data_IF_440555021701
#
_entry.id   IF_440555021701
#
_cell.length_a   1.000
_cell.length_b   1.000
_cell.length_c   1.000
_cell.angle_alpha   90.00
_cell.angle_beta   90.00
_cell.angle_gamma   90.00
#
_symmetry.space_group_name_H-M   'P 1'
#
loop_
_entity.id
_entity.type
_entity.pdbx_description
1 polymer ?
#
# COMPACT_ATOMS: atom_id res chain seq x y z
N UNK A 1 -28.26 -6.59 13.66
CA UNK A 1 -29.23 -6.42 14.27
C UNK A 1 -30.47 -4.46 14.50
N UNK A 2 -29.13 -4.03 15.69
CA UNK A 2 -29.27 -2.91 15.78
C UNK A 2 -29.51 -1.69 14.32
N UNK A 3 -29.80 -1.94 13.38
CA UNK A 3 -30.19 -1.62 12.23
C UNK A 3 -28.72 -0.28 11.51
N UNK A 4 -27.90 -0.35 11.82
CA UNK A 4 -26.30 -0.04 11.25
C UNK A 4 -26.15 -0.76 10.21
N UNK A 5 -26.18 -0.15 8.81
CA UNK A 5 -25.74 -0.69 7.19
C UNK A 5 -24.90 0.28 6.93
N UNK A 6 -23.94 0.05 6.51
CA UNK A 6 -22.58 0.42 5.30
C UNK A 6 -23.54 1.19 4.01
N UNK A 7 -24.42 0.60 3.53
CA UNK A 7 -25.01 1.63 2.54
C UNK A 7 -26.20 2.94 2.45
N UNK A 8 -26.18 3.14 3.98
CA UNK A 8 -27.27 3.89 4.61
C UNK A 8 -25.83 4.89 4.40
N UNK A 9 -24.87 5.00 4.85
CA UNK A 9 -23.81 6.23 5.05
C UNK A 9 -23.45 6.16 3.20
N UNK A 10 -23.03 5.71 2.44
CA UNK A 10 -22.80 5.75 1.08
C UNK A 10 -23.45 6.88 0.56
N UNK A 11 -22.46 7.80 -0.36
CA UNK A 11 -22.76 8.62 -1.37
C UNK A 11 -22.06 8.67 -2.26
N UNK A 12 -22.07 9.34 -3.48
CA UNK A 12 -21.49 9.55 -5.19
C UNK A 12 -20.32 8.95 -4.60
N UNK A 13 -19.41 9.90 -3.75
CA UNK A 13 -17.91 9.68 -3.51
C UNK A 13 -17.65 8.56 -2.42
N UNK A 14 -18.50 7.53 -2.09
CA UNK A 14 -18.39 6.61 -1.19
C UNK A 14 -17.27 5.48 -2.16
N UNK A 15 -16.07 5.88 -2.70
CA UNK A 15 -15.33 5.08 -3.81
C UNK A 15 -13.84 4.85 -3.14
N UNK A 16 -12.96 4.51 -3.44
CA UNK A 16 -11.36 4.24 -3.56
C UNK A 16 -11.21 4.38 -4.94
N UNK A 17 -9.94 5.43 -4.99
CA UNK A 17 -9.40 5.66 -6.29
C UNK A 17 -8.18 5.59 -5.85
N UNK A 18 -7.10 4.83 -6.52
CA UNK A 18 -6.03 4.58 -6.68
C UNK A 18 -5.02 5.93 -7.75
N UNK A 19 -4.38 6.10 -6.99
CA UNK A 19 -3.33 7.14 -7.90
C UNK A 19 -2.03 6.33 -8.36
N UNK A 20 -1.45 6.10 -9.55
CA UNK A 20 -0.75 4.66 -9.61
C UNK A 20 0.18 5.83 -10.90
N UNK A 21 1.42 5.56 -11.08
CA UNK A 21 2.27 5.63 -11.74
C UNK A 21 3.80 5.10 -11.47
N UNK A 22 5.11 5.10 -12.11
CA UNK A 22 6.03 5.32 -12.02
C UNK A 22 6.85 6.37 -10.94
N UNK A 23 8.02 5.94 -10.65
CA UNK A 23 8.84 6.91 -8.99
C UNK A 23 8.65 8.76 -9.78
N UNK A 24 8.89 9.27 -9.39
CA UNK A 24 8.77 10.54 -9.12
C UNK A 24 7.71 11.08 -10.46
N UNK A 25 6.33 10.08 -10.41
CA UNK A 25 5.44 10.77 -11.41
C UNK A 25 4.63 11.99 -11.08
N UNK A 26 4.58 12.27 -9.85
CA UNK A 26 3.87 13.74 -9.58
C UNK A 26 2.72 12.92 -9.02
N UNK A 27 2.37 12.00 -8.90
CA UNK A 27 0.67 10.80 -7.92
C UNK A 27 0.45 11.41 -6.92
N UNK A 28 1.21 11.92 -6.08
CA UNK A 28 1.10 12.00 -4.78
C UNK A 28 0.11 13.50 -4.65
N UNK A 29 1.00 14.49 -5.28
CA UNK A 29 0.26 15.79 -5.49
C UNK A 29 -1.02 15.77 -6.09
N UNK A 30 -1.24 15.12 -6.70
CA UNK A 30 -2.73 15.06 -8.03
C UNK A 30 -3.51 14.14 -7.19
N UNK A 31 -3.36 12.95 -6.46
CA UNK A 31 -4.31 12.22 -5.45
C UNK A 31 -4.57 13.18 -4.13
N UNK A 32 -3.61 14.38 -3.54
CA UNK A 32 -4.35 15.16 -2.65
C UNK A 32 -4.55 15.88 -3.19
N UNK A 33 -4.96 16.79 -4.58
CA UNK A 33 -5.51 17.50 -4.81
C UNK A 33 -7.35 16.94 -5.46
N UNK A 34 -7.10 15.93 -5.37
CA UNK A 34 -8.48 14.75 -5.81
C UNK A 34 -9.12 14.81 -5.03
N UNK A 35 -8.55 14.38 -3.72
CA UNK A 35 -9.15 13.90 -2.09
C UNK A 35 -9.60 15.47 -2.01
N UNK A 36 -8.62 16.70 -1.91
CA UNK A 36 -9.28 17.68 -1.37
C UNK A 36 -10.63 18.20 -2.12
N UNK A 37 -10.79 18.14 -3.46
CA UNK A 37 -11.98 18.57 -4.31
C UNK A 37 -13.37 17.91 -4.15
N UNK A 38 -12.74 16.31 -3.75
CA UNK A 38 -14.10 15.61 -3.31
C UNK A 38 -14.36 15.49 -2.57
N UNK A 39 -13.51 15.77 -1.43
CA UNK A 39 -13.99 15.51 0.03
C UNK A 39 -13.56 14.44 0.26
N UNK A 40 -12.88 13.28 0.04
CA UNK A 40 -12.30 12.48 0.35
C UNK A 40 -11.34 12.59 0.98
N UNK A 41 -11.01 11.77 1.83
CA UNK A 41 -9.67 11.23 2.63
C UNK A 41 -8.50 10.62 1.50
N UNK A 42 -7.16 11.66 1.97
CA UNK A 42 -6.10 11.11 1.47
C UNK A 42 -5.46 10.07 2.36
N UNK A 43 -4.88 9.02 0.93
CA UNK A 43 -3.91 8.32 2.33
C UNK A 43 -2.34 8.59 1.69
N UNK A 44 -1.58 8.81 1.84
CA UNK A 44 -0.04 8.92 1.32
C UNK A 44 0.60 7.95 0.95
N UNK A 45 1.51 7.43 0.08
CA UNK A 45 2.40 6.45 -0.30
C UNK A 45 2.65 5.69 1.25
N UNK A 46 2.28 4.60 1.16
CA UNK A 46 2.55 3.47 2.59
C UNK A 46 4.45 3.36 2.36
N UNK A 47 4.97 3.89 3.09
CA UNK A 47 6.56 3.86 3.29
C UNK A 47 6.60 2.26 4.34
N UNK A 48 8.33 2.11 4.83
CA UNK A 48 8.39 1.28 5.59
C UNK A 48 7.87 1.54 7.16
N UNK A 49 7.38 2.80 7.31
CA UNK A 49 7.26 3.04 8.71
C UNK A 49 5.36 3.37 8.49
N UNK A 50 4.74 2.96 7.95
CA UNK A 50 3.20 2.84 7.66
C UNK A 50 2.73 2.50 9.26
N UNK A 51 3.01 1.16 9.41
CA UNK A 51 3.09 0.64 10.69
C UNK A 51 3.42 1.45 11.86
N UNK A 52 4.12 2.16 12.17
CA UNK A 52 4.85 3.14 13.01
C UNK A 52 3.65 4.21 13.46
N UNK A 53 2.98 4.43 12.62
CA UNK A 53 2.28 5.81 11.99
C UNK A 53 1.10 5.40 13.01
N UNK A 54 0.39 4.42 11.85
CA UNK A 54 -1.04 3.78 12.43
C UNK A 54 -1.24 3.15 14.02
N UNK A 55 0.07 2.30 14.54
CA UNK A 55 0.62 1.64 15.99
C UNK A 55 0.76 2.77 17.03
N UNK A 56 0.59 2.52 18.12
CA UNK A 56 1.41 3.10 19.08
C UNK A 56 1.16 4.53 19.33
N UNK A 57 2.20 5.38 19.35
CA UNK A 57 2.19 6.97 19.24
C UNK A 57 2.90 7.33 17.93
N UNK A 58 2.70 7.10 17.27
CA UNK A 58 3.56 7.02 15.77
C UNK A 58 4.96 7.45 15.75
N UNK A 59 5.87 7.54 16.89
CA UNK A 59 7.49 7.21 16.65
C UNK A 59 7.61 6.42 15.79
N UNK A 60 8.56 6.93 14.67
CA UNK A 60 9.29 6.19 13.88
C UNK A 60 10.28 5.11 14.74
N UNK A 61 10.25 4.22 14.24
CA UNK A 61 11.20 2.95 15.21
C UNK A 61 12.44 2.42 14.42
N UNK A 62 13.23 1.98 14.63
CA UNK A 62 14.82 1.67 13.76
C UNK A 62 14.17 0.55 12.65
N UNK A 63 14.73 0.92 11.68
CA UNK A 63 14.70 -0.30 10.68
C UNK A 63 14.79 -1.64 11.16
N UNK A 64 15.62 -2.25 11.92
CA UNK A 64 15.19 -3.41 13.04
C UNK A 64 13.86 -4.13 13.08
N UNK A 65 12.98 -2.76 13.53
CA UNK A 65 11.31 -3.23 14.00
C UNK A 65 10.81 -3.14 12.74
N UNK A 66 11.15 -2.53 11.62
CA UNK A 66 10.20 -2.07 10.59
C UNK A 66 10.59 -3.23 9.29
N UNK A 67 10.92 -4.59 9.36
CA UNK A 67 11.09 -5.64 8.57
C UNK A 67 12.57 -5.72 8.52
N UNK A 68 13.27 -4.83 8.62
CA UNK A 68 14.97 -5.15 8.96
C UNK A 68 15.72 -4.61 7.57
N UNK A 69 14.64 -3.74 7.03
CA UNK A 69 14.76 -3.15 5.43
C UNK A 69 15.02 -1.80 5.09
N UNK A 70 15.87 -1.60 4.61
CA UNK A 70 16.23 -0.16 3.81
C UNK A 70 16.17 0.14 2.55
N UNK A 71 15.18 0.87 2.42
CA UNK A 71 15.34 1.77 0.95
C UNK A 71 16.54 2.26 0.05
N UNK A 72 17.04 3.09 0.95
CA UNK A 72 18.79 3.52 0.83
C UNK A 72 19.44 2.38 0.23
N UNK A 73 19.43 1.23 1.79
CA UNK A 73 20.42 -0.10 0.70
C UNK A 73 20.11 -0.42 -0.72
N UNK A 74 18.79 -0.62 -0.78
CA UNK A 74 17.91 -1.08 -2.18
C UNK A 74 18.33 -0.32 -2.90
N UNK A 75 18.56 0.88 -3.16
CA UNK A 75 19.08 1.65 -4.27
C UNK A 75 20.76 1.73 -4.42
N UNK A 76 20.94 1.94 -3.44
CA UNK A 76 22.77 1.58 -3.41
C UNK A 76 23.23 0.42 -3.94
N UNK A 77 22.66 -1.06 -3.25
CA UNK A 77 22.62 -2.37 -3.93
C UNK A 77 21.64 -3.11 -4.17
N UNK A 78 20.98 -2.93 -5.27
CA UNK A 78 20.17 -4.22 -5.13
C UNK A 78 20.40 -5.54 -5.21
N UNK A 79 21.46 -5.90 -5.34
CA UNK A 79 21.97 -7.28 -5.65
C UNK A 79 22.62 -7.33 -4.50
N UNK A 80 22.40 -6.83 -3.00
CA UNK A 80 22.86 -7.22 -2.05
C UNK A 80 22.46 -8.45 -1.96
N UNK A 81 23.54 -9.89 -1.34
CA UNK A 81 23.04 -10.82 -0.95
C UNK A 81 22.42 -11.32 0.20
N UNK A 82 22.13 -10.03 1.36
CA UNK A 82 21.65 -10.12 2.04
C UNK A 82 20.06 -10.19 2.47
N UNK A 83 19.22 -10.00 1.33
CA UNK A 83 17.89 -10.84 0.49
C UNK A 83 17.43 -9.06 1.04
N UNK A 84 17.73 -7.86 1.42
CA UNK A 84 17.50 -6.56 1.48
C UNK A 84 16.45 -5.95 0.36
N UNK A 85 16.02 -6.31 -1.01
CA UNK A 85 15.59 -6.16 -1.84
C UNK A 85 14.27 -7.10 -1.55
N UNK A 86 14.28 -8.38 -1.50
CA UNK A 86 13.12 -9.15 -1.65
C UNK A 86 12.35 -8.47 0.10
N UNK A 87 13.41 -8.52 1.10
CA UNK A 87 12.47 -8.59 2.42
C UNK A 87 11.70 -6.78 2.28
N UNK A 88 12.66 -5.96 1.72
CA UNK A 88 12.01 -4.56 1.71
C UNK A 88 10.34 -4.40 0.52
N UNK A 89 10.44 -5.37 -0.48
CA UNK A 89 9.36 -5.50 -1.18
C UNK A 89 8.26 -6.08 -0.41
N UNK A 90 8.54 -7.49 0.25
CA UNK A 90 7.29 -8.15 1.00
C UNK A 90 7.19 -7.16 2.14
N UNK A 91 7.95 -6.24 2.95
CA UNK A 91 7.80 -5.64 4.13
C UNK A 91 6.72 -4.19 3.07
N UNK A 92 7.28 -3.59 2.46
CA UNK A 92 6.37 -2.33 1.33
C UNK A 92 4.98 -3.44 1.34
N UNK A 93 4.84 -4.36 0.79
CA UNK A 93 3.25 -5.40 0.50
C UNK A 93 2.77 -5.35 1.52
N UNK A 94 3.51 -5.73 2.39
CA UNK A 94 2.32 -5.79 3.86
C UNK A 94 1.86 -4.55 4.39
N UNK A 95 2.79 -3.77 4.14
CA UNK A 95 2.22 -2.33 4.28
C UNK A 95 1.16 -1.53 3.79
N UNK A 96 1.06 -1.81 2.15
CA UNK A 96 0.35 -1.53 1.44
C UNK A 96 -1.27 -2.28 1.77
N UNK A 97 -1.25 -3.77 2.26
CA UNK A 97 -2.20 -4.50 2.61
C UNK A 97 -3.23 -4.02 3.82
N UNK A 98 -2.20 -3.36 4.69
CA UNK A 98 -2.74 -2.65 6.13
C UNK A 98 -3.09 -1.49 5.60
N UNK A 99 -2.74 -0.54 4.44
CA UNK A 99 -3.40 0.85 4.27
C UNK A 99 -4.47 0.57 3.52
N UNK A 100 -4.57 -0.18 2.43
CA UNK A 100 -5.79 -1.04 1.92
C UNK A 100 -6.71 -1.27 2.85
N UNK A 101 -6.51 -1.94 3.78
CA UNK A 101 -7.64 -2.52 4.56
C UNK A 101 -7.99 -0.87 5.45
N UNK A 102 -7.16 -0.40 5.88
CA UNK A 102 -7.58 0.68 7.02
C UNK A 102 -8.33 1.80 6.09
N UNK A 103 -8.22 1.87 4.46
CA UNK A 103 -9.42 2.70 3.74
C UNK A 103 -10.48 1.96 3.38
N UNK A 104 -10.71 0.57 3.52
CA UNK A 104 -11.52 -0.38 3.29
C UNK A 104 -12.67 0.17 3.89
N UNK A 105 -12.17 -0.08 5.86
CA UNK A 105 -12.65 0.56 6.93
C UNK A 105 -13.47 1.82 7.04
N UNK A 106 -12.29 2.57 6.95
CA UNK A 106 -12.31 4.00 6.78
C UNK A 106 -14.25 4.18 5.77
N UNK A 107 -13.67 3.85 4.82
CA UNK A 107 -15.09 3.37 3.45
C UNK A 107 -16.32 3.12 4.18
N UNK A 108 -16.24 1.88 4.65
CA UNK A 108 -17.64 1.10 5.13
C UNK A 108 -17.83 1.35 6.34
N UNK A 109 -16.97 2.12 7.31
CA UNK A 109 -17.41 2.48 8.60
C UNK A 109 -18.07 4.34 8.34
N UNK A 110 -17.85 4.95 7.79
CA UNK A 110 -17.67 6.24 7.50
C UNK A 110 -18.55 6.83 6.12
N UNK A 111 -18.62 5.95 5.19
CA UNK A 111 -19.05 6.05 4.17
C UNK A 111 -18.06 7.51 2.99
N UNK A 112 -16.98 7.86 3.88
CA UNK A 112 -16.38 8.59 3.16
C UNK A 112 -15.25 8.04 1.97
N UNK A 113 -15.71 8.26 0.63
CA UNK A 113 -13.96 8.05 0.18
C UNK A 113 -12.76 8.54 0.52
N UNK A 114 -12.34 7.34 -0.47
CA UNK A 114 -10.55 7.58 -0.23
C UNK A 114 -9.91 7.41 -1.64
N UNK A 115 -8.77 8.57 -1.65
CA UNK A 115 -7.47 8.54 -2.40
C UNK A 115 -6.44 8.09 -2.34
N UNK A 116 -6.11 7.40 -2.58
CA UNK A 116 -4.93 6.50 -2.57
C UNK A 116 -3.14 6.84 -3.49
N UNK A 117 -2.01 6.71 -3.10
CA UNK A 117 -1.43 7.03 -3.80
C UNK A 117 -0.76 5.11 -3.49
N UNK A 118 -1.17 4.41 -4.76
CA UNK A 118 -0.95 2.91 -5.27
C UNK A 118 -1.26 2.02 -4.45
N UNK A 119 -2.09 1.50 -4.49
CA UNK A 119 -2.71 0.11 -3.99
C UNK A 119 -2.06 -0.94 -3.99
N UNK A 120 -2.47 -1.92 -3.27
CA UNK A 120 -1.85 -3.18 -3.06
C UNK A 120 -2.02 -4.17 -4.69
N UNK A 121 -2.97 -3.60 -5.49
CA UNK A 121 -3.20 -4.24 -6.71
C UNK A 121 -1.78 -3.67 -7.80
N UNK A 122 -1.46 -2.86 -7.36
CA UNK A 122 -0.27 -2.44 -8.04
C UNK A 122 0.93 -2.56 -7.84
N UNK A 123 1.33 -3.64 -6.43
CA UNK A 123 2.73 -3.59 -6.27
C UNK A 123 3.87 -4.17 -6.51
N UNK A 124 2.98 -5.59 -7.36
CA UNK A 124 3.99 -6.35 -8.27
C UNK A 124 4.47 -6.20 -9.31
N UNK A 125 4.11 -4.94 -9.98
CA UNK A 125 4.67 -3.87 -11.23
C UNK A 125 6.54 -3.77 -10.03
N UNK A 126 6.81 -3.58 -9.27
CA UNK A 126 7.47 -3.57 -8.73
C UNK A 126 8.58 -4.56 -8.65
N UNK A 127 7.71 -5.72 -8.10
CA UNK A 127 8.32 -7.22 -7.96
C UNK A 127 8.76 -7.59 -9.72
N UNK A 128 7.84 -7.92 -10.51
CA UNK A 128 7.90 -8.11 -11.81
C UNK A 128 9.33 -7.27 -12.42
N UNK A 129 9.39 -5.81 -12.31
CA UNK A 129 10.69 -4.85 -12.38
C UNK A 129 11.71 -5.45 -12.16
N UNK A 130 11.97 -6.23 -10.43
CA UNK A 130 13.01 -6.16 -9.78
C UNK A 130 13.74 -7.53 -10.64
N UNK A 131 12.66 -8.35 -10.96
CA UNK A 131 13.32 -10.12 -11.37
C UNK A 131 13.66 -9.56 -12.76
N UNK A 132 12.98 -8.93 -13.59
CA UNK A 132 13.69 -8.72 -15.11
C UNK A 132 15.05 -8.46 -15.37
N UNK A 133 15.71 -7.16 -13.72
CA UNK A 133 16.88 -6.53 -13.68
C UNK A 133 17.79 -7.95 -12.92
N UNK A 134 17.00 -8.73 -12.59
CA UNK A 134 17.70 -9.74 -11.89
C UNK A 134 18.12 -9.32 -10.15
N UNK A 135 17.36 -8.19 -10.05
CA UNK A 135 17.71 -8.28 -8.27
C UNK A 135 17.13 -9.17 -7.58
N UNK A 136 16.39 -10.18 -7.58
CA UNK A 136 15.52 -10.78 -6.70
C UNK A 136 15.59 -12.23 -7.86
N UNK A 137 15.61 -13.47 -6.63
CA UNK A 137 15.70 -14.86 -7.22
C UNK A 137 13.93 -15.02 -7.78
N UNK A 138 13.79 -16.41 -8.40
CA UNK A 138 12.52 -16.67 -9.08
C UNK A 138 12.22 -17.40 -7.82
N UNK A 139 12.46 -18.25 -6.83
CA UNK A 139 12.11 -18.33 -5.24
C UNK A 139 11.06 -17.15 -4.42
N UNK A 140 11.45 -16.00 -4.95
CA UNK A 140 11.02 -14.95 -3.96
C UNK A 140 9.64 -14.57 -4.99
N UNK A 141 9.86 -14.27 -6.49
CA UNK A 141 8.58 -14.31 -7.25
C UNK A 141 7.44 -15.28 -7.31
N UNK A 142 7.91 -16.68 -6.29
CA UNK A 142 6.97 -17.81 -6.15
C UNK A 142 6.31 -17.44 -4.74
N UNK A 143 7.13 -17.12 -3.50
CA UNK A 143 6.78 -16.70 -2.71
C UNK A 143 5.62 -15.39 -2.60
N UNK A 144 6.01 -14.31 -3.36
CA UNK A 144 5.39 -13.36 -3.81
C UNK A 144 3.94 -13.75 -4.17
N UNK A 145 3.93 -14.24 -5.35
CA UNK A 145 2.87 -14.65 -5.60
C UNK A 145 1.76 -15.66 -5.14
N UNK A 146 2.34 -16.70 -3.98
CA UNK A 146 1.67 -17.16 -3.42
C UNK A 146 0.98 -16.40 -2.17
N UNK A 147 1.53 -15.59 -1.61
CA UNK A 147 1.66 -14.32 -0.52
C UNK A 147 0.04 -13.26 -1.68
N UNK A 148 0.21 -12.94 -2.44
CA UNK A 148 -0.46 -12.01 -3.29
C UNK A 148 -1.71 -12.83 -3.37
N UNK A 149 -1.51 -14.11 -4.03
CA UNK A 149 -2.85 -14.76 -4.32
C UNK A 149 -3.90 -15.42 -2.98
N UNK A 150 -3.83 -15.31 -1.84
CA UNK A 150 -3.84 -16.01 -0.74
C UNK A 150 -4.78 -14.23 -0.08
N UNK A 151 -3.69 -13.01 -0.46
CA UNK A 151 -4.01 -11.67 0.51
C UNK A 151 -5.45 -11.17 -0.17
N UNK A 152 -4.95 -10.91 -1.41
CA UNK A 152 -5.60 -10.33 -2.48
C UNK A 152 -7.26 -10.18 -2.47
N UNK A 153 -7.37 -11.89 -2.25
CA UNK A 153 -8.80 -12.29 -2.59
C UNK A 153 -9.60 -11.97 -1.77
N UNK A 154 -9.33 -11.23 -0.20
CA UNK A 154 -10.39 -10.97 0.59
C UNK A 154 -10.77 -9.19 0.51
N UNK A 155 -10.45 -8.58 -0.55
CA UNK A 155 -10.53 -7.26 -0.58
C UNK A 155 -11.19 -7.13 -2.19
N UNK A 156 -12.02 -6.10 -2.24
CA UNK A 156 -12.88 -5.74 -3.59
C UNK A 156 -11.76 -4.37 -4.05
N UNK A 157 -11.91 -4.99 -5.07
CA UNK A 157 -10.87 -3.76 -6.23
C UNK A 157 -10.72 -1.93 -6.17
N UNK A 158 -10.08 -1.36 -6.40
CA UNK A 158 -10.37 0.23 -6.52
C UNK A 158 -11.69 0.34 -6.89
N UNK A 159 -11.81 1.32 -6.85
CA UNK A 159 -13.17 1.78 -8.29
C UNK A 159 -12.92 2.50 -9.68
N UNK A 160 -11.47 3.25 -9.08
CA UNK A 160 -11.02 3.91 -10.00
C UNK A 160 -9.51 3.53 -10.00
N UNK A 161 -8.70 3.62 -11.00
CA UNK A 161 -7.22 3.83 -11.17
C UNK A 161 -6.86 4.98 -12.11
N UNK A 162 -6.10 6.24 -11.34
CA UNK A 162 -5.50 6.95 -12.10
C UNK A 162 -3.90 6.83 -12.48
N UNK A 163 -3.80 6.52 -13.92
CA UNK A 163 -2.31 6.27 -14.26
C UNK A 163 -1.89 7.75 -14.48
N UNK A 164 -0.48 7.85 -13.92
CA UNK A 164 0.14 9.22 -14.66
C UNK A 164 1.53 8.51 -15.79
N UNK A 165 0.99 8.59 -16.71
CA UNK A 165 2.28 8.46 -17.92
C UNK A 165 3.33 9.26 -18.02
N UNK A 166 4.58 9.20 -17.65
CA UNK A 166 5.99 10.11 -17.50
C UNK A 166 6.69 9.36 -18.59
N UNK A 167 7.63 9.42 -19.34
CA UNK A 167 8.60 8.94 -20.11
C UNK A 167 9.92 8.93 -19.37
N UNK A 168 10.39 7.76 -18.97
CA UNK A 168 11.39 7.52 -18.37
C UNK A 168 12.52 8.01 -18.28
N UNK A 169 12.87 9.01 -19.57
CA UNK A 169 13.62 10.12 -19.42
C UNK A 169 13.18 11.41 -18.70
N UNK A 170 12.54 11.86 -18.47
CA UNK A 170 11.52 12.80 -17.57
C UNK A 170 11.46 12.56 -16.33
N UNK A 171 11.14 11.17 -15.71
CA UNK A 171 11.31 10.40 -14.26
C UNK A 171 12.73 11.16 -14.13
N UNK A 172 14.30 10.09 -14.50
CA UNK A 172 14.77 10.27 -14.44
C UNK A 172 15.86 11.89 -14.23
N UNK A 173 15.17 12.56 -15.07
CA UNK A 173 15.52 14.05 -14.87
C UNK A 173 14.86 14.41 -13.71
N UNK A 174 13.65 14.04 -13.37
CA UNK A 174 12.97 14.29 -11.87
C UNK A 174 13.88 14.26 -10.63
N UNK A 175 14.32 12.71 -10.65
CA UNK A 175 15.00 12.13 -9.88
C UNK A 175 16.19 12.57 -9.86
N UNK A 176 16.92 13.11 -10.24
CA UNK A 176 18.10 13.62 -10.63
C UNK A 176 18.53 15.00 -9.82
N UNK A 177 17.08 15.49 -10.12
CA UNK A 177 16.80 17.43 -9.74
C UNK A 177 16.45 17.09 -8.19
N UNK A 178 15.24 16.52 -7.83
CA UNK A 178 14.63 16.51 -6.39
C UNK A 178 14.72 15.43 -5.61
N UNK A 179 15.29 14.10 -6.55
CA UNK A 179 15.35 12.39 -5.43
C UNK A 179 16.35 13.04 -4.41
N UNK A 180 16.32 12.30 -3.55
CA UNK A 180 17.30 11.40 -2.51
C UNK A 180 18.73 11.58 -3.29
N UNK A 181 20.01 11.38 -2.24
CA UNK A 181 20.72 10.71 -2.63
C UNK A 181 21.18 9.49 -3.68
N UNK A 182 20.60 8.37 -2.61
CA UNK A 182 20.17 7.20 -3.01
C UNK A 182 19.29 6.75 -4.26
N UNK A 183 18.38 7.68 -4.43
CA UNK A 183 17.45 7.45 -5.45
C UNK A 183 17.78 7.75 -6.68
N UNK A 184 18.80 8.46 -6.77
CA UNK A 184 19.49 9.31 -8.12
C UNK A 184 20.67 8.13 -8.53
N UNK A 185 20.64 6.92 -7.83
CA UNK A 185 21.39 5.24 -8.15
C UNK A 185 20.15 4.83 -8.77
N UNK A 186 19.20 4.59 -8.94
CA UNK A 186 18.24 3.92 -9.85
C UNK A 186 18.76 3.77 -11.16
N UNK A 187 18.71 2.41 -11.71
CA UNK A 187 18.72 2.56 -12.75
C UNK A 187 17.70 2.50 -13.85
N UNK A 188 18.23 3.36 -14.95
CA UNK A 188 17.00 3.50 -16.12
C UNK A 188 16.29 1.95 -16.59
N UNK A 189 16.93 1.41 -17.07
CA UNK A 189 16.45 0.08 -16.96
C UNK A 189 15.57 -0.72 -15.94
N UNK A 190 15.55 -0.11 -15.37
CA UNK A 190 14.49 -0.51 -13.98
C UNK A 190 13.55 0.40 -14.14
N UNK A 191 13.63 1.64 -14.23
CA UNK A 191 12.27 2.62 -14.14
C UNK A 191 11.76 1.89 -15.64
N UNK A 192 12.49 1.85 -16.47
CA UNK A 192 11.73 0.77 -18.18
C UNK A 192 10.89 -0.42 -17.48
N UNK A 193 11.45 -1.11 -17.04
CA UNK A 193 10.81 -2.21 -16.58
C UNK A 193 9.63 -1.68 -15.89
N UNK A 194 9.42 -0.97 -15.07
CA UNK A 194 8.40 -0.59 -14.26
C UNK A 194 7.52 0.15 -15.19
N UNK A 195 7.48 1.21 -15.54
CA UNK A 195 6.47 1.72 -16.96
C UNK A 195 5.83 0.33 -17.85
N UNK A 196 7.01 -0.52 -18.34
CA UNK A 196 6.75 -2.01 -19.28
C UNK A 196 5.60 -2.52 -18.51
N UNK A 197 5.82 -2.90 -17.68
CA UNK A 197 4.98 -4.02 -16.67
C UNK A 197 3.33 -2.76 -15.98
N UNK A 198 3.79 -2.15 -15.96
CA UNK A 198 2.40 -1.19 -15.60
C UNK A 198 1.65 -1.17 -17.24
N UNK A 199 1.92 -0.95 -18.17
CA UNK A 199 1.36 -0.80 -19.41
C UNK A 199 1.10 -1.95 -20.32
N UNK A 200 1.96 -2.92 -19.57
CA UNK A 200 1.29 -4.37 -20.52
C UNK A 200 0.90 -5.29 -19.65
N UNK A 201 0.61 -5.46 -18.21
CA UNK A 201 0.28 -6.48 -17.30
C UNK A 201 -0.72 -5.53 -16.47
N UNK A 202 -0.46 -4.67 -15.56
CA UNK A 202 -1.19 -3.82 -14.65
C UNK A 202 -2.36 -3.09 -15.04
N UNK A 203 -2.03 -2.46 -16.07
CA UNK A 203 -3.46 -1.66 -16.43
C UNK A 203 -4.47 -2.58 -17.38
N UNK A 204 -4.49 -3.06 -18.29
CA UNK A 204 -4.92 -4.30 -19.14
C UNK A 204 -5.46 -5.15 -17.70
N UNK A 205 -5.03 -5.99 -16.48
CA UNK A 205 -5.66 -6.42 -15.69
C UNK A 205 -6.99 -5.93 -14.70
N UNK A 206 -6.69 -4.57 -14.26
CA UNK A 206 -7.12 -4.02 -13.57
C UNK A 206 -8.42 -3.10 -14.13
N UNK A 207 -8.43 -2.88 -15.56
CA UNK A 207 -9.31 -2.37 -16.37
C UNK A 207 -10.48 -3.72 -16.49
N UNK A 208 -10.63 -4.77 -16.17
CA UNK A 208 -11.77 -6.05 -16.04
C UNK A 208 -12.54 -5.22 -15.20
N UNK A 209 -11.77 -4.63 -13.88
CA UNK A 209 -12.98 -4.95 -12.50
C UNK A 209 -12.60 -3.60 -12.17
N UNK A 210 -11.78 -2.26 -12.27
CA UNK A 210 -11.44 -0.76 -11.78
C UNK A 210 -11.95 0.00 -12.76
N UNK A 211 -12.41 1.13 -13.30
CA UNK A 211 -12.10 2.07 -14.23
C UNK A 211 -11.17 2.65 -14.19
N UNK A 212 -10.71 2.97 -15.68
CA UNK A 212 -9.03 3.87 -16.00
C UNK A 212 -9.25 4.15 -16.29
N UNK A 213 -8.75 5.72 -15.92
CA UNK A 213 -8.04 7.10 -16.25
C UNK A 213 -6.36 7.36 -16.73
N UNK A 214 -6.12 7.51 -18.00
CA UNK A 214 -4.61 7.69 -18.04
C UNK A 214 -4.83 9.34 -18.77
N UNK A 215 -3.26 9.66 -17.95
CA UNK A 215 -3.37 10.96 -18.30
C UNK A 215 -1.59 11.15 -18.49
N UNK A 216 -1.00 11.91 -19.39
CA UNK A 216 0.20 12.59 -19.70
C UNK A 216 0.50 13.03 -18.24
N UNK A 217 1.79 13.59 -17.69
CA UNK A 217 2.50 14.13 -16.87
C UNK A 217 1.89 16.19 -17.13
N UNK A 218 1.38 16.43 -18.30
CA UNK A 218 0.99 17.54 -18.75
C UNK A 218 -0.40 17.92 -18.22
N UNK A 219 -0.89 16.85 -18.81
CA UNK A 219 -3.04 16.40 -18.24
C UNK A 219 -2.96 17.00 -16.83
N UNK A 220 -1.77 15.79 -16.29
CA UNK A 220 -2.26 15.55 -14.64
C UNK A 220 -2.47 16.99 -13.87
N UNK A 221 -1.78 17.82 -14.07
CA UNK A 221 -1.43 19.71 -13.58
C UNK A 221 -3.13 19.88 -14.16
N UNK A 222 -4.00 19.72 -14.80
CA UNK A 222 -5.05 19.58 -14.52
C UNK A 222 -6.45 19.07 -14.02
N UNK A 223 -6.26 19.43 -12.76
CA UNK A 223 -7.06 18.74 -11.47
C UNK A 223 -8.64 19.27 -12.12
N UNK A 224 -8.85 20.05 -12.50
CA UNK A 224 -10.00 20.25 -12.96
C UNK A 224 -10.76 19.18 -14.01
N UNK A 225 -10.01 19.00 -14.85
CA UNK A 225 -10.23 18.50 -16.20
C UNK A 225 -10.13 17.03 -15.39
N UNK A 226 -9.46 16.25 -14.85
CA UNK A 226 -9.42 15.27 -14.24
C UNK A 226 -10.82 14.81 -13.42
N UNK A 227 -11.27 15.79 -12.56
CA UNK A 227 -12.44 15.72 -11.71
C UNK A 227 -13.87 15.69 -13.06
N UNK A 228 -13.72 16.41 -14.04
CA UNK A 228 -15.10 16.16 -14.70
C UNK A 228 -14.88 15.31 -15.46
N UNK A 229 -13.84 14.58 -15.59
CA UNK A 229 -13.54 12.92 -16.02
C UNK A 229 -14.32 12.12 -15.15
N UNK A 230 -13.57 12.32 -13.94
CA UNK A 230 -14.27 11.28 -12.74
C UNK A 230 -15.85 11.68 -12.78
N UNK A 231 -16.34 12.48 -12.90
CA UNK A 231 -17.81 13.18 -12.82
C UNK A 231 -18.44 12.32 -14.00
N UNK A 232 -17.61 11.87 -14.94
CA UNK A 232 -18.24 11.20 -16.20
C UNK A 232 -18.52 9.96 -16.12
N UNK A 233 -17.64 9.15 -15.12
CA UNK A 233 -17.38 8.01 -15.01
C UNK A 233 -19.09 7.64 -14.76
N UNK A 234 -19.11 5.90 -15.38
CA UNK A 234 -20.14 5.41 -14.87
C UNK A 234 -19.64 3.67 -13.95
N UNK A 235 -19.31 3.62 -13.14
CA UNK A 235 -19.02 2.92 -12.23
C UNK A 235 -19.67 1.59 -11.78
N UNK A 236 -19.58 0.74 -13.38
CA UNK A 236 -20.49 -0.02 -13.77
C UNK A 236 -19.68 -1.72 -13.70
N UNK A 237 -18.42 -1.51 -13.46
CA UNK A 237 -17.29 -2.41 -13.23
C UNK A 237 -17.11 -3.10 -12.04
N UNK A 238 -16.92 -4.53 -11.74
CA UNK A 238 -16.44 -4.96 -10.73
C UNK A 238 -17.25 -5.53 -10.01
N UNK A 239 -17.01 -6.29 -8.56
CA UNK A 239 -17.64 -7.43 -7.98
C UNK A 239 -18.42 -6.10 -6.72
N UNK A 240 -17.92 -4.61 -6.56
CA UNK A 240 -19.11 -3.58 -5.99
C UNK A 240 -20.51 -3.76 -6.16
N UNK A 241 -20.75 -3.90 -7.37
CA UNK A 241 -22.02 -3.85 -7.42
C UNK A 241 -23.10 -5.01 -7.15
N UNK A 242 -22.29 -6.11 -6.79
CA UNK A 242 -23.10 -7.40 -6.36
C UNK A 242 -22.79 -7.53 -4.91
N UNK A 243 -22.01 -6.59 -3.82
CA UNK A 243 -22.26 -6.43 -2.91
C UNK A 243 -23.56 -6.41 -2.34
N UNK A 244 -23.72 -6.50 -0.57
CA UNK A 244 -25.04 -6.14 -0.09
C UNK A 244 -24.65 -5.94 1.49
N UNK A 245 -25.63 -5.09 1.84
CA UNK A 245 -24.90 -5.18 3.36
C UNK A 245 -24.71 -6.36 4.51
N UNK A 246 -25.32 -6.97 3.92
CA UNK A 246 -24.19 -8.07 4.85
C UNK A 246 -22.76 -8.84 4.52
N UNK A 247 -22.76 -9.04 3.12
CA UNK A 247 -21.36 -8.82 2.35
C UNK A 247 -20.15 -7.75 2.78
N UNK A 248 -20.63 -6.34 3.02
CA UNK A 248 -20.19 -5.53 3.84
C UNK A 248 -20.17 -5.62 4.90
N UNK A 249 -21.03 -5.58 5.83
CA UNK A 249 -20.87 -6.40 7.53
C UNK A 249 -19.75 -7.08 7.60
N UNK A 250 -19.63 -8.21 6.98
CA UNK A 250 -18.57 -9.31 7.18
C UNK A 250 -17.08 -8.94 6.75
N UNK A 251 -17.46 -7.94 5.25
CA UNK A 251 -15.51 -7.19 4.48
C UNK A 251 -15.39 -6.31 5.97
N UNK A 252 -16.26 -5.76 6.53
CA UNK A 252 -15.91 -4.28 7.39
C UNK A 252 -15.44 -4.90 8.86
N UNK A 253 -15.93 -6.44 8.82
CA UNK A 253 -15.94 -6.91 10.38
C UNK A 253 -14.00 -7.74 10.70
N UNK A 254 -13.91 -8.04 9.09
CA UNK A 254 -12.66 -8.90 8.91
C UNK A 254 -11.60 -7.37 8.32
N UNK A 255 -11.57 -6.55 8.18
CA UNK A 255 -10.57 -4.98 7.71
C UNK A 255 -10.65 -4.62 9.22
N UNK A 256 -11.53 -4.47 9.91
CA UNK A 256 -11.30 -4.12 11.94
C UNK A 256 -10.29 -5.17 12.44
N UNK A 257 -10.19 -6.22 12.45
CA UNK A 257 -9.13 -7.18 11.92
C UNK A 257 -7.89 -7.31 11.64
N UNK A 258 -7.02 -6.30 11.73
CA UNK A 258 -5.91 -6.35 11.51
C UNK A 258 -4.75 -7.72 11.60
N UNK A 259 -5.02 -8.54 12.49
CA UNK A 259 -4.48 -9.19 12.99
C UNK A 259 -4.66 -10.41 11.35
N UNK A 260 -5.82 -10.47 11.22
CA UNK A 260 -6.80 -11.14 10.23
C UNK A 260 -6.10 -10.78 8.94
N UNK A 261 -5.90 -9.71 8.72
CA UNK A 261 -5.88 -9.08 7.54
C UNK A 261 -4.50 -9.50 6.95
N UNK A 262 -3.57 -9.21 8.30
CA UNK A 262 -2.12 -9.62 8.31
C UNK A 262 -1.55 -10.96 7.72
N UNK A 263 -2.45 -11.60 8.49
CA UNK A 263 -2.01 -13.71 8.50
C UNK A 263 -1.55 -14.08 6.80
N UNK A 264 -2.47 -13.27 6.40
CA UNK A 264 -1.76 -14.01 4.85
C UNK A 264 -0.66 -13.93 4.37
N UNK A 265 -0.14 -12.64 4.71
CA UNK A 265 1.22 -11.83 4.72
C UNK A 265 2.19 -12.66 4.61
N UNK A 266 2.17 -13.45 6.67
CA UNK A 266 2.93 -13.89 7.13
C UNK A 266 2.37 -15.91 6.66
N UNK A 267 3.15 -15.96 5.57
CA UNK A 267 3.08 -17.79 5.13
C UNK A 267 4.31 -18.37 5.90
N UNK A 268 4.00 -19.65 6.10
CA UNK A 268 5.13 -20.84 7.06
C UNK A 268 5.83 -21.44 5.67
N UNK A 269 6.32 -20.49 4.82
CA UNK A 269 7.30 -20.50 3.21
C UNK A 269 8.43 -20.00 3.78
N UNK A 270 9.65 -21.00 4.10
CA UNK A 270 10.88 -20.67 4.48
C UNK A 270 11.88 -20.42 3.20
N UNK A 271 12.23 -18.88 2.56
CA UNK A 271 13.16 -18.58 2.18
C UNK A 271 14.28 -17.56 2.81
N UNK A 272 15.22 -17.77 2.23
CA UNK A 272 16.30 -17.30 2.94
C UNK A 272 16.48 -15.95 3.19
N UNK A 273 15.45 -15.11 2.08
CA UNK A 273 15.61 -13.09 1.84
C UNK A 273 14.87 -13.20 2.83
N UNK A 274 13.76 -13.57 3.80
CA UNK A 274 12.91 -13.02 4.72
C UNK A 274 12.75 -13.82 5.71
N UNK A 275 13.60 -15.12 6.46
CA UNK A 275 13.58 -16.09 7.10
C UNK A 275 14.68 -15.73 8.55
N UNK A 276 13.68 -15.25 9.58
CA UNK A 276 14.35 -14.81 10.79
C UNK A 276 14.68 -16.56 11.60
N UNK A 277 15.89 -16.34 12.28
CA UNK A 277 16.49 -17.37 12.98
C UNK A 277 15.82 -16.87 13.97
N UNK A 278 15.52 -18.12 15.03
CA UNK A 278 14.39 -18.20 16.48
C UNK A 278 14.89 -17.52 17.75
N UNK A 279 16.29 -17.55 17.60
CA UNK A 279 17.41 -16.48 18.61
C UNK A 279 16.98 -14.80 18.29
N UNK A 280 17.13 -14.69 16.79
CA UNK A 280 17.28 -13.26 16.21
C UNK A 280 15.61 -12.81 16.47
N UNK A 281 15.05 -13.62 16.33
CA UNK A 281 13.28 -12.95 16.54
C UNK A 281 13.19 -12.64 17.73
N UNK A 282 13.06 -13.66 19.03
CA UNK A 282 13.34 -13.42 20.27
C UNK A 282 14.07 -12.32 20.73
N UNK A 283 14.90 -12.11 20.41
CA UNK A 283 16.17 -11.37 20.77
C UNK A 283 15.02 -9.68 20.42
N UNK A 284 14.72 -9.51 19.37
CA UNK A 284 13.95 -8.21 18.63
C UNK A 284 12.94 -8.39 19.36
N UNK A 285 11.83 -9.14 19.58
CA UNK A 285 10.41 -9.24 20.24
C UNK A 285 10.70 -8.86 21.69
N UNK A 286 11.57 -9.27 22.31
CA UNK A 286 11.68 -8.14 23.67
C UNK A 286 12.08 -7.20 23.57
N UNK A 287 13.60 -6.58 22.96
CA UNK A 287 13.41 -5.56 22.31
C UNK A 287 12.18 -4.61 22.28
N UNK A 288 11.43 -4.89 21.01
CA UNK A 288 10.63 -4.15 20.65
C UNK A 288 9.32 -3.99 21.85
N UNK A 289 8.85 -4.97 22.68
CA UNK A 289 8.65 -4.69 24.05
C UNK A 289 8.45 -4.20 24.98
N UNK A 290 10.12 -4.03 24.76
CA UNK A 290 10.58 -3.30 26.62
C UNK A 290 10.38 -1.61 25.57
N UNK A 291 9.92 -0.96 24.68
CA UNK A 291 9.84 -0.23 24.18
C UNK A 291 8.46 0.72 24.69
N UNK A 292 8.22 1.99 25.21
CA UNK A 292 7.33 2.60 25.33
C UNK A 292 5.97 2.19 24.89
N UNK A 293 4.93 1.92 25.59
CA UNK A 293 3.65 1.99 25.39
C UNK A 293 3.52 0.78 24.45
N UNK A 294 4.56 -0.13 24.69
CA UNK A 294 4.19 -1.43 23.49
C UNK A 294 4.33 -2.59 24.18
N UNK A 295 4.72 -2.70 25.58
CA UNK A 295 4.65 -3.73 26.46
C UNK A 295 3.39 -4.61 26.38
N UNK A 296 2.05 -3.60 26.44
CA UNK A 296 1.07 -4.41 26.40
C UNK A 296 -0.24 -3.61 25.37
N UNK A 297 -1.20 -4.20 25.94
CA UNK A 297 -2.44 -3.55 24.41
C UNK A 297 -2.70 -2.20 24.83
N UNK A 298 -3.05 -1.51 24.27
CA UNK A 298 -3.26 0.08 23.93
C UNK A 298 -4.39 0.07 25.06
N UNK A 299 -3.89 0.97 26.24
CA UNK A 299 -4.69 1.91 26.98
C UNK A 299 -4.50 0.98 28.43
N UNK A 300 -3.51 -0.09 28.30
CA UNK A 300 -3.04 -1.15 29.31
C UNK A 300 -1.41 -0.59 30.19
N UNK A 301 -0.85 0.01 28.98
CA UNK A 301 0.56 0.83 29.66
C UNK A 301 0.97 1.86 30.65
N UNK A 302 0.89 1.88 31.35
CA UNK A 302 1.36 2.60 32.84
C UNK A 302 2.38 3.41 32.47
N UNK A 303 3.84 3.26 31.84
CA UNK A 303 4.83 3.63 31.64
C UNK A 303 4.46 5.05 30.69
N UNK A 304 3.08 5.09 30.01
CA UNK A 304 2.63 5.89 28.91
C UNK A 304 1.53 6.54 29.13
N UNK A 305 1.21 6.43 30.63
CA UNK A 305 0.16 7.16 31.66
C UNK A 305 -1.27 6.70 31.20
N UNK A 306 -1.27 5.24 31.31
CA UNK A 306 -2.71 5.11 30.62
C UNK A 306 -3.30 5.55 32.27
N UNK A 307 -4.78 5.46 32.27
CA UNK A 307 -5.53 5.29 33.43
C UNK A 307 -6.18 4.61 33.46
N UNK A 308 -6.94 3.81 34.83
CA UNK A 308 -7.97 2.73 35.37
C UNK A 308 -7.60 1.56 34.51
N UNK A 309 -6.40 1.28 34.31
CA UNK A 309 -5.87 -0.08 33.93
C UNK A 309 -6.72 -1.42 34.57
N UNK A 310 -6.63 -1.26 36.14
CA UNK A 310 -6.91 -2.13 37.10
C UNK A 310 -9.08 -2.19 36.36
N UNK A 311 -9.65 -1.37 36.05
CA UNK A 311 -10.99 -0.64 35.55
C UNK A 311 -11.14 -1.35 34.31
N UNK A 312 -10.15 -1.85 32.94
CA UNK A 312 -10.81 -2.09 31.79
C UNK A 312 -10.78 -3.33 31.53
#
# INVERSE_FOLDING_TARGET
>A
MLGERSTKKFNKYSKIFTVDGNLSSGKGKLAQQIAEKLGMQYFPEADVHYLDRVTGDGTLLDEKFNGHCSLEKFYNDPKCPDGNSYRLQAWLYSNRVLQYSDALELLLSTGQGVVMERSVYSDFVFMEAMFQQGYIHKRCVNHYNEVKGISICEFLPPHLVIYIDVPVSEIQKRIQEKGKPYEKKVSPAYLQSIEDVYKKSFLPEISETSEVLQYTASEAQDVEKVIEDIEYLKFDKGPWLEQDDVSFHHLRLYMEDKHKVMNPTTIPRYIPEITIGGNEFDKIYYQYRSLPGRNFDKGYNSEVGDKWIWLK
#
